data_IF_531166348292
#
_entry.id   IF_531166348292
#
_cell.length_a   1.000
_cell.length_b   1.000
_cell.length_c   1.000
_cell.angle_alpha   90.00
_cell.angle_beta   90.00
_cell.angle_gamma   90.00
#
_symmetry.space_group_name_H-M   'P 1'
#
loop_
_entity.id
_entity.type
_entity.pdbx_description
1 polymer ?
#
# COMPACT_ATOMS: atom_id res chain seq x y z
N UNK A 1 43.66 47.00 -18.58
CA UNK A 1 44.08 46.39 -17.38
C UNK A 1 42.74 46.63 -17.04
N UNK A 2 42.18 45.63 -16.42
CA UNK A 2 41.05 44.95 -15.60
C UNK A 2 40.67 45.86 -14.47
N UNK A 3 39.69 46.33 -13.82
CA UNK A 3 38.50 45.06 -14.32
C UNK A 3 37.00 45.53 -13.93
N UNK A 4 35.99 44.95 -14.12
CA UNK A 4 34.85 45.94 -13.74
C UNK A 4 33.86 44.89 -12.75
N UNK A 5 34.13 45.49 -11.62
CA UNK A 5 32.91 44.75 -10.58
C UNK A 5 31.19 44.57 -10.51
N UNK A 6 31.13 43.06 -11.29
CA UNK A 6 29.63 42.64 -11.67
C UNK A 6 29.15 42.47 -10.72
N UNK A 7 27.77 42.32 -10.48
CA UNK A 7 27.05 42.39 -9.31
C UNK A 7 26.72 40.30 -9.52
N UNK A 8 26.03 39.94 -8.17
CA UNK A 8 26.00 38.64 -7.92
C UNK A 8 24.43 38.14 -8.43
N UNK A 9 23.96 36.76 -8.79
CA UNK A 9 22.74 36.42 -9.09
C UNK A 9 22.63 35.77 -10.11
N UNK A 10 22.82 34.35 -10.60
CA UNK A 10 22.40 34.12 -11.37
C UNK A 10 22.10 32.17 -11.52
N UNK A 11 21.03 31.58 -10.69
CA UNK A 11 20.93 30.16 -10.34
C UNK A 11 20.90 29.36 -11.69
N UNK A 12 21.53 28.76 -11.54
CA UNK A 12 21.77 28.01 -13.23
C UNK A 12 21.97 26.54 -12.34
N UNK A 13 20.65 26.27 -11.69
CA UNK A 13 19.86 25.29 -11.48
C UNK A 13 20.23 24.01 -11.90
N UNK A 14 20.50 23.62 -12.99
CA UNK A 14 20.19 22.71 -14.10
C UNK A 14 19.56 21.09 -13.11
N UNK A 15 18.56 21.42 -13.65
CA UNK A 15 17.50 20.07 -13.09
C UNK A 15 18.16 19.21 -13.27
N UNK A 16 18.32 18.02 -11.74
CA UNK A 16 19.00 17.03 -11.90
C UNK A 16 17.97 16.69 -12.02
N UNK A 17 17.06 15.90 -12.78
CA UNK A 17 16.05 15.55 -12.72
C UNK A 17 16.03 13.78 -12.07
N UNK A 18 15.61 13.95 -10.49
CA UNK A 18 15.79 12.91 -9.64
C UNK A 18 15.60 11.82 -10.32
N UNK A 19 16.55 10.67 -9.96
CA UNK A 19 16.52 9.10 -10.40
C UNK A 19 15.17 8.43 -9.48
N UNK A 20 15.08 9.33 -8.56
CA UNK A 20 13.82 8.74 -7.77
C UNK A 20 12.18 8.04 -8.63
N UNK A 21 12.08 9.92 -9.55
CA UNK A 21 10.95 9.77 -10.15
C UNK A 21 10.37 8.64 -10.90
N UNK A 22 11.67 7.79 -11.70
CA UNK A 22 11.70 6.54 -12.24
C UNK A 22 11.30 5.25 -11.34
N UNK A 23 11.66 5.22 -10.10
CA UNK A 23 11.73 3.97 -9.38
C UNK A 23 9.94 4.40 -8.61
N UNK A 24 9.42 5.50 -8.85
CA UNK A 24 7.81 5.46 -7.91
C UNK A 24 7.11 4.99 -9.17
N UNK A 25 7.43 4.76 -9.92
CA UNK A 25 6.31 4.44 -11.39
C UNK A 25 6.07 3.51 -11.71
N UNK A 26 7.66 2.90 -11.84
CA UNK A 26 8.13 1.44 -11.76
C UNK A 26 7.85 0.37 -10.84
N UNK A 27 7.61 1.01 -9.06
CA UNK A 27 6.68 0.06 -8.31
C UNK A 27 5.20 0.37 -8.42
N UNK A 28 4.35 1.17 -8.75
CA UNK A 28 2.92 0.84 -8.91
C UNK A 28 3.03 0.17 -10.13
N UNK A 29 3.55 0.06 -11.49
CA UNK A 29 3.69 -0.96 -12.51
C UNK A 29 3.07 -2.10 -12.30
N UNK A 30 4.58 -2.66 -11.51
CA UNK A 30 4.71 -3.76 -10.88
C UNK A 30 3.78 -4.50 -9.69
N UNK A 31 3.05 -3.52 -8.86
CA UNK A 31 1.79 -4.34 -8.04
C UNK A 31 0.62 -5.00 -9.41
N UNK A 32 -0.08 -4.01 -10.33
CA UNK A 32 -0.57 -4.68 -11.43
C UNK A 32 -0.48 -5.66 -11.85
N UNK A 33 1.06 -6.09 -12.28
CA UNK A 33 1.33 -7.44 -13.12
C UNK A 33 2.06 -8.63 -12.30
N UNK A 34 1.78 -8.46 -10.59
CA UNK A 34 1.62 -9.81 -9.52
C UNK A 34 0.22 -10.21 -9.29
N UNK A 35 -0.26 -8.90 -9.56
CA UNK A 35 -2.21 -9.62 -9.71
C UNK A 35 -2.75 -10.50 -10.82
N UNK A 36 -2.21 -9.98 -11.55
CA UNK A 36 -2.39 -10.98 -13.49
C UNK A 36 -1.29 -12.47 -12.85
N UNK A 37 -0.30 -11.90 -12.22
CA UNK A 37 1.07 -13.26 -12.62
C UNK A 37 0.64 -14.63 -11.22
N UNK A 38 -0.03 -13.87 -10.47
CA UNK A 38 -0.74 -14.99 -9.33
C UNK A 38 -2.10 -15.60 -9.17
N UNK A 39 -2.59 -15.52 -10.40
CA UNK A 39 -3.57 -15.90 -11.12
C UNK A 39 -3.22 -17.56 -11.66
N UNK A 40 -1.82 -17.64 -11.75
CA UNK A 40 -1.42 -18.71 -12.48
C UNK A 40 -0.83 -20.08 -11.41
N UNK A 41 -0.50 -19.34 -10.19
CA UNK A 41 -0.27 -20.23 -8.85
C UNK A 41 -1.53 -20.45 -7.65
N UNK A 42 -1.92 -21.38 -7.79
CA UNK A 42 -3.18 -21.67 -6.73
C UNK A 42 -2.65 -21.31 -4.99
N UNK A 43 -2.13 -20.10 -4.69
CA UNK A 43 -1.56 -19.80 -3.78
C UNK A 43 -2.82 -19.92 -2.73
N UNK A 44 -2.91 -20.56 -1.75
CA UNK A 44 -3.95 -19.95 -0.63
C UNK A 44 -4.34 -18.35 -0.78
N UNK A 45 -5.32 -18.14 -0.75
CA UNK A 45 -5.83 -16.40 -0.52
C UNK A 45 -5.18 -16.06 0.69
N UNK A 46 -4.66 -16.60 2.26
CA UNK A 46 -4.39 -16.27 3.23
C UNK A 46 -2.70 -16.34 2.80
N UNK A 47 -2.03 -16.84 1.87
CA UNK A 47 -0.45 -16.44 1.63
C UNK A 47 -0.74 -14.64 0.55
N UNK A 48 -1.81 -15.04 -0.13
CA UNK A 48 -1.81 -13.59 -1.13
C UNK A 48 -2.18 -12.25 -0.35
N UNK A 49 -3.20 -12.42 0.40
CA UNK A 49 -3.25 -11.43 2.16
C UNK A 49 -1.68 -10.83 2.93
N UNK A 50 -1.55 -11.98 3.54
CA UNK A 50 0.10 -11.85 3.85
C UNK A 50 1.27 -11.15 2.88
N UNK A 51 1.52 -11.44 1.55
CA UNK A 51 2.21 -10.49 0.95
C UNK A 51 1.95 -9.18 0.47
N UNK A 52 0.18 -8.98 0.19
CA UNK A 52 -0.31 -7.72 -0.06
C UNK A 52 0.09 -6.53 1.18
N UNK A 53 -0.49 -7.41 2.44
CA UNK A 53 -0.26 -6.94 3.63
C UNK A 53 1.29 -5.94 3.44
N UNK A 54 2.47 -6.83 3.71
CA UNK A 54 3.74 -6.75 3.57
C UNK A 54 4.19 -5.69 2.79
N UNK A 55 3.51 -5.51 1.72
CA UNK A 55 3.99 -4.43 1.14
C UNK A 55 3.01 -2.79 0.92
N UNK A 56 1.54 -3.11 1.59
CA UNK A 56 0.87 -1.93 1.96
C UNK A 56 1.33 -1.09 3.12
N UNK A 57 1.92 -2.08 4.10
CA UNK A 57 2.02 -1.44 5.98
C UNK A 57 2.96 -0.92 5.66
N UNK A 58 4.84 -0.84 5.14
CA UNK A 58 5.23 0.08 5.40
C UNK A 58 5.33 1.60 4.26
N UNK A 59 4.40 1.17 3.17
CA UNK A 59 3.30 2.55 2.24
C UNK A 59 2.95 3.59 3.23
N UNK A 60 1.96 2.45 4.21
CA UNK A 60 1.17 3.16 5.07
C UNK A 60 1.97 4.05 5.80
N UNK A 61 3.25 3.43 6.94
CA UNK A 61 3.94 4.20 7.39
C UNK A 61 4.32 5.31 6.74
N UNK A 62 5.35 5.27 6.00
CA UNK A 62 6.15 6.20 4.72
C UNK A 62 4.63 7.49 4.65
N UNK A 63 3.69 7.11 4.03
CA UNK A 63 2.79 8.04 3.64
C UNK A 63 2.10 9.10 4.95
N UNK A 64 1.85 8.44 6.22
CA UNK A 64 1.92 9.19 7.37
C UNK A 64 2.88 9.57 8.11
N UNK A 65 4.23 9.35 7.62
CA UNK A 65 5.44 10.15 8.10
C UNK A 65 5.53 11.61 7.30
N UNK A 66 5.44 11.26 5.90
CA UNK A 66 6.13 12.41 4.66
C UNK A 66 4.72 13.38 4.15
N UNK A 67 3.21 12.50 4.74
CA UNK A 67 1.94 13.36 4.20
C UNK A 67 1.28 14.02 5.36
N UNK A 68 2.01 14.12 6.86
CA UNK A 68 1.36 14.52 7.58
C UNK A 68 0.84 15.82 7.60
N UNK A 69 1.85 16.75 7.11
CA UNK A 69 1.54 18.10 7.15
C UNK A 69 1.64 18.69 5.85
N UNK A 70 1.49 17.86 5.20
CA UNK A 70 1.13 18.28 3.44
C UNK A 70 -0.15 17.62 2.72
N UNK A 71 -1.39 17.40 3.35
CA UNK A 71 -2.53 17.37 3.39
C UNK A 71 -2.95 17.67 2.23
N UNK A 72 -2.40 19.21 1.48
CA UNK A 72 -3.20 20.00 0.42
C UNK A 72 -1.97 19.36 -0.81
N UNK A 73 -0.75 18.75 -0.69
CA UNK A 73 -0.25 18.09 -1.72
C UNK A 73 -0.85 17.11 -2.85
N UNK A 74 -0.74 17.53 -4.25
CA UNK A 74 -1.53 16.47 -4.97
C UNK A 74 -0.69 15.43 -4.74
N UNK A 75 0.71 15.56 -4.48
CA UNK A 75 1.18 13.86 -4.31
C UNK A 75 0.81 13.16 -3.48
N UNK A 76 0.70 14.05 -2.36
CA UNK A 76 -0.03 13.05 -1.19
C UNK A 76 -1.28 12.97 -1.39
N UNK A 77 -2.35 13.35 -1.96
CA UNK A 77 -3.96 12.88 -2.57
C UNK A 77 -3.59 11.94 -3.04
N UNK A 78 -2.62 11.76 -4.52
CA UNK A 78 -2.66 10.86 -5.18
C UNK A 78 -2.19 9.33 -4.26
N UNK A 79 -1.14 9.46 -3.38
CA UNK A 79 -0.49 8.70 -2.59
C UNK A 79 -1.54 7.95 -1.78
N UNK A 80 -2.14 8.69 -1.19
CA UNK A 80 -3.38 8.58 -0.36
C UNK A 80 -4.50 7.78 -1.16
N UNK A 81 -4.74 7.74 -2.42
CA UNK A 81 -5.57 7.40 -3.43
C UNK A 81 -5.49 6.18 -3.48
N UNK A 82 -4.21 6.01 -4.36
CA UNK A 82 -3.53 4.81 -4.41
C UNK A 82 -3.35 3.82 -3.06
N UNK A 83 -2.89 4.07 -2.10
CA UNK A 83 -3.01 3.18 -0.62
C UNK A 83 -4.36 2.94 0.00
N UNK A 84 -5.51 4.04 -0.46
CA UNK A 84 -6.75 3.31 -0.07
C UNK A 84 -7.46 2.42 -1.04
N UNK A 85 -6.76 2.26 -2.58
CA UNK A 85 -7.20 1.37 -3.47
C UNK A 85 -6.81 0.01 -2.57
N UNK A 86 -5.50 0.26 -2.52
CA UNK A 86 -4.53 -1.10 -1.86
C UNK A 86 -5.37 -1.74 -0.78
N UNK A 87 -5.74 -0.83 0.53
CA UNK A 87 -6.53 -1.69 1.20
C UNK A 87 -7.91 -1.99 1.41
N UNK A 88 -8.64 -1.46 0.24
CA UNK A 88 -9.64 -2.03 -0.04
C UNK A 88 -9.43 -3.09 -0.95
N UNK A 89 -8.87 -3.56 -1.54
CA UNK A 89 -8.17 -4.83 -2.19
C UNK A 89 -7.92 -5.78 -1.09
N UNK A 90 -7.46 -5.56 0.08
CA UNK A 90 -7.04 -6.54 1.37
C UNK A 90 -8.44 -6.64 1.94
N UNK A 91 -9.17 -5.39 2.42
CA UNK A 91 -10.42 -6.23 2.93
C UNK A 91 -11.28 -6.88 1.99
N UNK A 92 -11.36 -6.67 0.63
CA UNK A 92 -12.07 -7.34 0.39
C UNK A 92 -11.56 -8.96 -0.32
N UNK A 93 -10.53 -8.97 -0.13
CA UNK A 93 -9.74 -10.80 0.04
C UNK A 93 -9.73 -11.46 1.69
N UNK A 94 -9.43 -10.37 2.38
CA UNK A 94 -9.97 -10.83 3.63
C UNK A 94 -11.20 -11.10 3.99
N UNK A 95 -12.18 -10.77 3.72
CA UNK A 95 -13.56 -10.79 4.03
C UNK A 95 -14.15 -11.70 3.06
N UNK A 96 -14.09 -12.54 1.45
CA UNK A 96 -13.66 -13.18 1.41
C UNK A 96 -12.99 -14.38 1.96
N UNK A 97 -12.13 -14.73 2.04
CA UNK A 97 -11.82 -15.70 3.13
C UNK A 97 -12.44 -15.99 4.48
N UNK A 98 -12.79 -15.35 5.49
CA UNK A 98 -13.74 -14.99 6.21
C UNK A 98 -14.99 -15.72 5.78
N UNK A 99 -15.82 -15.39 4.83
CA UNK A 99 -16.73 -16.06 4.21
C UNK A 99 -16.49 -17.71 3.21
N UNK A 100 -15.18 -17.96 3.71
CA UNK A 100 -15.03 -19.23 3.46
C UNK A 100 -14.82 -20.13 4.34
N UNK A 101 -14.26 -19.58 5.61
CA UNK A 101 -14.72 -20.14 6.93
C UNK A 101 -16.02 -20.16 7.09
N UNK A 102 -16.81 -19.56 7.03
CA UNK A 102 -18.04 -19.25 7.87
C UNK A 102 -18.86 -20.39 6.77
N UNK A 103 -18.70 -20.46 5.79
CA UNK A 103 -19.51 -21.55 5.23
C UNK A 103 -19.38 -22.79 5.03
N UNK A 104 -18.17 -22.86 6.28
CA UNK A 104 -17.87 -24.40 6.89
C UNK A 104 -17.86 -24.26 8.39
N UNK A 105 -18.52 -23.50 8.76
CA UNK A 105 -18.79 -23.40 10.25
C UNK A 105 -19.77 -24.65 11.45
N UNK A 106 -20.48 -25.77 10.17
CA UNK A 106 -21.06 -26.33 10.50
C UNK A 106 -19.80 -27.75 11.03
N UNK A 107 -18.83 -27.76 10.56
CA UNK A 107 -17.88 -28.60 11.09
C UNK A 107 -17.28 -28.42 12.28
N UNK A 108 -17.50 -28.53 13.07
CA UNK A 108 -16.63 -28.21 14.49
C UNK A 108 -15.32 -28.89 14.28
N UNK A 109 -14.96 -29.81 13.90
CA UNK A 109 -13.44 -29.92 13.32
C UNK A 109 -12.70 -29.03 12.97
N UNK A 110 -13.01 -28.55 11.93
CA UNK A 110 -12.89 -27.38 11.06
C UNK A 110 -12.79 -26.47 11.66
N UNK A 111 -13.61 -26.28 12.68
CA UNK A 111 -13.59 -24.92 12.99
C UNK A 111 -12.42 -24.68 13.96
N UNK A 112 -12.30 -25.97 14.65
CA UNK A 112 -11.73 -25.81 15.75
C UNK A 112 -9.85 -25.59 14.98
N UNK A 113 -9.85 -26.51 13.66
CA UNK A 113 -8.80 -26.46 12.95
C UNK A 113 -8.50 -25.14 12.37
N UNK A 114 -9.43 -24.12 12.33
CA UNK A 114 -9.33 -22.79 11.33
C UNK A 114 -9.23 -21.67 12.50
N UNK A 115 -9.93 -22.10 14.09
CA UNK A 115 -9.98 -20.72 14.27
C UNK A 115 -8.92 -19.89 14.50
N UNK A 116 -7.54 -20.27 14.91
CA UNK A 116 -6.50 -19.17 14.39
C UNK A 116 -6.29 -18.51 13.41
N UNK A 117 -6.49 -19.10 12.53
CA UNK A 117 -7.00 -18.70 11.07
C UNK A 117 -7.77 -17.35 11.14
N UNK A 118 -9.03 -17.87 11.41
CA UNK A 118 -10.32 -16.94 11.59
C UNK A 118 -9.84 -15.69 12.14
N UNK A 119 -9.12 -15.78 13.45
CA UNK A 119 -8.67 -14.69 14.46
C UNK A 119 -7.85 -13.91 13.74
N UNK A 120 -6.62 -14.69 12.98
CA UNK A 120 -5.92 -13.67 12.49
C UNK A 120 -6.45 -12.62 10.81
N UNK A 121 -7.71 -13.61 10.31
CA UNK A 121 -8.00 -12.72 9.08
C UNK A 121 -9.10 -11.63 9.57
N UNK A 122 -9.87 -11.74 10.92
CA UNK A 122 -10.35 -10.65 11.81
C UNK A 122 -9.33 -9.81 12.05
N UNK A 123 -7.99 -9.95 12.43
CA UNK A 123 -6.85 -9.05 13.24
C UNK A 123 -6.82 -8.19 11.65
N UNK A 124 -6.15 -8.87 10.83
CA UNK A 124 -6.39 -8.27 9.22
C UNK A 124 -7.21 -7.03 8.74
N UNK A 125 -8.43 -7.44 8.86
CA UNK A 125 -9.34 -6.87 8.56
C UNK A 125 -9.50 -5.43 8.71
N UNK A 126 -9.03 -5.37 10.73
CA UNK A 126 -9.63 -4.70 11.93
C UNK A 126 -8.40 -3.67 11.37
N UNK A 127 -7.16 -4.69 10.99
CA UNK A 127 -5.75 -3.21 10.42
C UNK A 127 -6.30 -2.72 9.23
N UNK A 128 -6.51 -2.98 8.31
CA UNK A 128 -6.93 -2.40 6.81
C UNK A 128 -7.68 -1.58 6.99
N UNK A 129 -9.21 -1.37 7.97
CA UNK A 129 -10.06 -0.85 8.16
C UNK A 129 -9.58 0.68 8.77
N UNK A 130 -8.56 0.27 10.04
CA UNK A 130 -8.09 1.45 10.96
C UNK A 130 -7.30 2.28 9.51
N UNK A 131 -6.48 1.85 9.09
CA UNK A 131 -5.78 2.28 7.95
C UNK A 131 -6.48 3.23 6.95
N UNK A 132 -7.72 2.30 6.82
CA UNK A 132 -8.62 3.21 5.72
C UNK A 132 -9.08 4.35 6.38
N UNK A 133 -9.09 5.07 7.85
CA UNK A 133 -9.52 5.85 8.34
C UNK A 133 -8.57 6.96 8.85
N UNK A 134 -7.49 6.27 8.92
CA UNK A 134 -6.23 7.59 9.24
C UNK A 134 -5.87 7.86 7.36
N UNK A 135 -6.28 7.10 6.14
CA UNK A 135 -5.81 7.61 5.06
C UNK A 135 -7.22 8.71 4.56
N UNK A 136 -8.04 8.68 5.23
CA UNK A 136 -9.11 9.86 5.22
C UNK A 136 -9.41 10.72 5.45
N UNK A 137 -8.12 10.63 6.51
CA UNK A 137 -8.07 12.23 7.19
C UNK A 137 -6.85 13.17 6.83
#
# INVERSE_FOLDING_TARGET
>A
MVGSIGKPGGYNQSMKRTTSERFAVKAVVTAGALILAMSAQALPLTYVIELERAKVEPAAQLLQQECRDHTDSQVCKEQRDALAKALNGIVSMVQKELALLDSNAGDANFQKQTAAHRTRMQQDLQWAQEQLKAVAQ
#
